data_IF_887993904753
#
_entry.id   IF_887993904753
#
_cell.length_a   1.000
_cell.length_b   1.000
_cell.length_c   1.000
_cell.angle_alpha   90.00
_cell.angle_beta   90.00
_cell.angle_gamma   90.00
#
_symmetry.space_group_name_H-M   'P 1'
#
loop_
_entity.id
_entity.type
_entity.pdbx_description
1 polymer ?
#
# COMPACT_ATOMS: atom_id res chain seq x y z
N UNK A 1 -3.39 -12.44 13.24
CA UNK A 1 -4.31 -12.33 12.19
C UNK A 1 -5.47 -11.54 12.57
N UNK A 2 -5.79 -10.75 11.86
CA UNK A 2 -7.12 -10.02 11.85
C UNK A 2 -7.86 -10.91 10.86
N UNK A 3 -7.58 -11.36 9.66
CA UNK A 3 -8.73 -12.19 8.70
C UNK A 3 -8.63 -13.30 9.39
N UNK A 4 -9.83 -14.16 9.16
CA UNK A 4 -10.04 -15.48 9.39
C UNK A 4 -10.51 -15.62 8.14
N UNK A 5 -10.91 -15.36 7.18
CA UNK A 5 -11.02 -15.69 6.28
C UNK A 5 -9.97 -15.52 4.65
N UNK A 6 -8.91 -15.51 4.50
CA UNK A 6 -7.64 -14.67 3.51
C UNK A 6 -9.01 -15.04 2.01
N UNK A 7 -8.67 -13.77 1.07
CA UNK A 7 -9.48 -14.03 0.11
C UNK A 7 -8.39 -13.91 -0.93
N UNK A 8 -7.22 -13.18 -0.62
CA UNK A 8 -5.88 -13.09 -1.57
C UNK A 8 -4.83 -13.08 -0.57
N UNK A 9 -4.03 -14.22 -0.99
CA UNK A 9 -2.34 -14.47 -0.70
C UNK A 9 -1.57 -13.46 -1.80
N UNK A 10 -1.04 -13.16 -1.66
CA UNK A 10 0.35 -12.95 -2.75
C UNK A 10 1.79 -12.57 -2.40
N UNK A 11 2.84 -13.22 -2.94
CA UNK A 11 4.22 -12.14 -2.86
C UNK A 11 3.88 -10.54 -2.94
N UNK A 12 5.12 -10.01 -2.02
CA UNK A 12 4.87 -9.04 -2.18
C UNK A 12 6.34 -8.79 -1.27
N UNK A 13 6.73 -7.07 -1.48
CA UNK A 13 7.58 -6.71 -1.03
C UNK A 13 7.63 -5.55 0.36
N UNK A 14 7.85 -5.15 1.38
CA UNK A 14 7.55 -4.32 2.53
C UNK A 14 8.83 -3.55 2.24
N UNK A 15 8.56 -1.97 2.71
CA UNK A 15 9.84 -1.22 2.41
C UNK A 15 10.01 -0.54 3.63
N UNK A 16 8.83 -1.20 5.19
CA UNK A 16 9.47 -1.09 6.33
C UNK A 16 10.26 -1.18 6.68
N UNK A 17 10.88 -2.13 6.75
CA UNK A 17 11.92 -3.14 7.27
C UNK A 17 13.10 -3.40 6.05
N UNK A 18 13.91 -2.63 5.47
CA UNK A 18 14.90 -3.29 4.32
C UNK A 18 14.77 -3.91 3.38
N UNK A 19 13.41 -3.39 3.13
CA UNK A 19 12.95 -3.89 1.58
C UNK A 19 12.97 -5.65 2.17
N UNK A 20 11.96 -5.72 2.41
CA UNK A 20 11.59 -7.52 3.23
C UNK A 20 10.87 -8.40 2.16
N UNK A 21 10.91 -9.27 1.94
CA UNK A 21 10.00 -10.01 0.72
C UNK A 21 9.13 -11.00 1.68
N UNK A 22 7.79 -10.80 1.33
CA UNK A 22 6.63 -11.72 2.18
C UNK A 22 5.43 -11.80 1.11
N UNK A 23 4.81 -11.94 2.30
CA UNK A 23 3.19 -11.84 1.39
C UNK A 23 2.14 -11.03 2.03
N UNK A 24 1.21 -10.47 1.11
CA UNK A 24 -0.16 -10.06 1.46
C UNK A 24 -0.64 -10.93 1.63
N UNK A 25 -1.25 -10.76 2.71
CA UNK A 25 -2.75 -11.31 2.99
C UNK A 25 -3.96 -10.12 2.69
N UNK A 26 -5.06 -10.40 2.33
CA UNK A 26 -6.25 -9.22 2.16
C UNK A 26 -7.38 -10.65 2.63
N UNK A 27 -7.98 -10.46 3.37
CA UNK A 27 -9.42 -10.80 4.08
C UNK A 27 -10.54 -9.78 4.84
N UNK A 28 -11.16 -10.56 5.23
CA UNK A 28 -12.22 -9.64 5.90
C UNK A 28 -12.31 -8.41 6.91
N UNK A 29 -10.66 -8.99 7.90
CA UNK A 29 -10.53 -8.58 8.93
C UNK A 29 -9.46 -7.03 8.32
N UNK A 30 -8.52 -7.34 7.64
CA UNK A 30 -8.13 -5.89 7.04
C UNK A 30 -7.06 -5.97 5.75
N UNK A 31 -5.87 -5.85 5.65
CA UNK A 31 -4.71 -6.30 4.95
C UNK A 31 -3.37 -5.96 5.94
N UNK A 32 -3.06 -7.35 5.88
CA UNK A 32 -1.69 -8.35 6.39
C UNK A 32 -0.61 -8.25 5.70
N UNK A 33 0.46 -8.34 6.23
CA UNK A 33 2.00 -8.47 5.86
C UNK A 33 2.54 -9.15 6.70
N UNK A 34 3.31 -10.67 5.99
CA UNK A 34 4.04 -11.70 7.06
C UNK A 34 5.49 -11.29 6.32
N UNK A 35 6.28 -10.93 7.07
CA UNK A 35 7.94 -11.68 6.01
C UNK A 35 8.45 -12.90 5.98
N UNK A 36 9.06 -13.40 5.00
CA UNK A 36 9.27 -14.94 4.63
C UNK A 36 10.40 -15.31 6.03
N UNK A 37 10.86 -14.22 6.11
CA UNK A 37 12.38 -14.84 7.26
C UNK A 37 12.08 -14.77 8.21
N UNK A 38 11.51 -13.75 9.14
CA UNK A 38 11.24 -13.06 10.04
C UNK A 38 10.33 -13.33 10.42
N UNK A 39 9.17 -14.03 11.11
CA UNK A 39 7.79 -13.82 11.85
C UNK A 39 7.60 -13.11 12.40
N UNK A 40 8.64 -12.50 13.25
CA UNK A 40 8.07 -10.94 14.04
C UNK A 40 7.99 -9.93 13.49
N UNK A 41 8.13 -10.10 12.08
CA UNK A 41 8.30 -8.92 11.15
C UNK A 41 6.87 -8.62 10.40
N UNK A 42 5.89 -8.56 10.79
CA UNK A 42 4.18 -8.34 10.13
C UNK A 42 3.84 -6.99 10.43
N UNK A 43 3.01 -6.88 9.56
CA UNK A 43 2.15 -5.40 9.81
C UNK A 43 0.44 -5.86 9.58
N UNK A 44 -0.37 -5.51 10.42
CA UNK A 44 -1.66 -5.63 10.61
C UNK A 44 -2.59 -4.56 10.10
N UNK A 45 -3.38 -4.27 9.73
CA UNK A 45 -4.11 -2.98 9.30
C UNK A 45 -5.45 -3.21 8.89
N UNK A 46 -6.60 -3.05 9.94
CA UNK A 46 -7.54 -3.36 9.54
C UNK A 46 -8.26 -2.41 8.96
N UNK A 47 -8.93 -2.59 8.32
CA UNK A 47 -9.96 -1.71 7.15
C UNK A 47 -10.37 -0.64 7.73
N UNK A 48 -10.94 -0.68 8.93
CA UNK A 48 -11.51 0.38 9.61
C UNK A 48 -10.71 1.68 9.73
N UNK A 49 -8.66 1.42 10.01
CA UNK A 49 -7.94 2.37 9.87
C UNK A 49 -7.56 2.58 8.87
N UNK A 50 -7.74 2.21 7.92
CA UNK A 50 -7.54 2.62 6.66
C UNK A 50 -8.02 4.04 6.30
N UNK A 51 -6.95 4.90 6.25
CA UNK A 51 -7.69 6.44 5.56
C UNK A 51 -8.05 6.60 4.24
N UNK A 52 -6.78 6.07 3.68
CA UNK A 52 -6.54 6.02 2.18
C UNK A 52 -5.52 5.21 1.47
N UNK A 53 -5.47 5.16 0.19
CA UNK A 53 -4.52 4.10 -0.31
C UNK A 53 -3.66 4.87 -1.58
N UNK A 54 -2.60 5.26 -1.35
CA UNK A 54 -2.23 5.74 -2.49
C UNK A 54 -1.40 4.96 -3.53
N UNK A 55 -1.73 5.41 -4.41
CA UNK A 55 -1.20 4.38 -5.84
C UNK A 55 -0.09 4.90 -6.83
N UNK A 56 0.90 4.78 -6.74
CA UNK A 56 1.82 5.34 -7.83
C UNK A 56 1.81 4.67 -8.92
N UNK A 57 1.39 5.33 -10.01
CA UNK A 57 1.09 4.93 -11.17
C UNK A 57 2.08 6.05 -12.37
N UNK A 58 3.13 4.38 -13.09
CA UNK A 58 3.59 5.26 -14.21
C UNK A 58 3.29 5.11 -15.49
N UNK A 59 3.92 5.57 -16.57
CA UNK A 59 3.76 4.67 -18.16
C UNK A 59 2.04 5.00 -18.27
N UNK A 60 1.62 6.27 -18.62
CA UNK A 60 -0.27 6.22 -18.09
C UNK A 60 -1.00 5.61 -17.47
N UNK A 61 -0.68 4.39 -16.66
CA UNK A 61 -1.16 3.44 -16.11
C UNK A 61 -1.35 2.24 -16.02
N UNK A 62 0.02 1.54 -16.91
CA UNK A 62 0.33 0.59 -17.31
C UNK A 62 0.97 -0.13 -16.05
N UNK A 63 1.77 1.18 -14.86
CA UNK A 63 2.75 -0.15 -14.29
C UNK A 63 2.11 0.99 -13.30
N UNK A 64 2.59 -0.08 -12.00
CA UNK A 64 2.04 0.40 -10.35
C UNK A 64 3.22 -0.25 -9.43
N UNK A 65 4.58 0.70 -9.46
CA UNK A 65 5.66 -0.02 -8.68
C UNK A 65 4.96 0.14 -7.13
N UNK A 66 4.17 0.78 -6.35
CA UNK A 66 4.51 0.71 -5.26
C UNK A 66 2.50 1.64 -4.74
N UNK A 67 2.26 0.57 -3.98
CA UNK A 67 1.16 1.26 -2.92
C UNK A 67 1.65 1.25 -1.70
N UNK A 68 0.81 2.79 -1.44
CA UNK A 68 0.96 2.86 -0.13
C UNK A 68 -0.31 3.09 0.58
N UNK A 69 -0.50 1.91 1.75
CA UNK A 69 -1.97 1.89 3.04
C UNK A 69 -1.86 3.36 3.90
N UNK A 70 -2.08 4.12 3.60
CA UNK A 70 -2.11 5.21 4.75
C UNK A 70 -2.99 4.51 5.79
N UNK A 71 -2.73 4.72 6.77
CA UNK A 71 -3.39 4.63 8.38
C UNK A 71 -4.04 5.78 8.75
N UNK A 72 -4.92 6.15 9.27
CA UNK A 72 -5.29 7.26 10.41
C UNK A 72 -4.69 7.62 11.40
N UNK A 73 -3.87 6.98 11.86
CA UNK A 73 -2.61 7.38 13.16
C UNK A 73 -1.79 6.99 12.96
N UNK A 74 -1.59 5.43 12.30
CA UNK A 74 0.31 4.77 12.30
C UNK A 74 0.65 5.55 10.81
N UNK A 75 0.63 6.25 10.02
CA UNK A 75 1.19 7.10 8.77
C UNK A 75 1.20 5.71 8.05
N UNK A 76 2.01 5.79 6.89
CA UNK A 76 1.77 4.99 5.56
C UNK A 76 3.13 3.93 5.54
N UNK A 77 2.24 2.84 5.03
CA UNK A 77 2.83 1.25 4.59
C UNK A 77 3.33 1.61 3.19
N UNK A 78 4.42 0.96 3.11
CA UNK A 78 4.52 1.32 1.83
C UNK A 78 4.71 -0.53 1.02
N UNK A 79 4.66 -0.75 0.14
CA UNK A 79 5.01 -2.44 -0.94
C UNK A 79 4.84 -2.20 -2.13
N UNK A 80 5.35 -3.30 -2.63
CA UNK A 80 5.36 -3.70 -4.15
C UNK A 80 4.87 -4.98 -3.68
N UNK A 81 3.66 -5.00 -4.85
CA UNK A 81 2.81 -6.19 -4.81
C UNK A 81 2.90 -7.24 -5.98
N UNK A 82 3.27 -8.24 -6.01
CA UNK A 82 3.39 -9.06 -7.33
C UNK A 82 2.15 -8.70 -8.42
N UNK A 83 0.79 -8.90 -7.75
CA UNK A 83 -0.62 -8.19 -9.06
C UNK A 83 -1.18 -7.28 -8.28
N UNK A 84 -0.36 -5.67 -8.42
CA UNK A 84 -1.18 -4.58 -8.00
C UNK A 84 -2.36 -4.56 -8.23
N UNK A 85 -2.72 -4.92 -9.61
CA UNK A 85 -4.04 -4.32 -9.78
C UNK A 85 -5.38 -5.01 -9.58
N UNK A 86 -4.84 -6.47 -8.94
CA UNK A 86 -5.71 -7.16 -8.80
C UNK A 86 -5.91 -7.13 -6.91
N UNK A 87 -4.79 -6.71 -6.68
CA UNK A 87 -4.55 -6.05 -5.00
C UNK A 87 -6.02 -5.07 -5.23
N UNK A 88 -5.49 -3.67 -5.86
CA UNK A 88 -6.46 -3.11 -5.44
C UNK A 88 -7.87 -3.03 -5.86
N UNK A 89 -8.00 -3.68 -7.09
CA UNK A 89 -9.80 -4.10 -7.15
C UNK A 89 -9.78 -4.90 -5.94
N UNK A 90 -9.69 -5.90 -5.26
CA UNK A 90 -10.12 -6.29 -3.84
C UNK A 90 -10.31 -5.59 -3.28
N UNK A 91 -9.31 -4.63 -2.72
CA UNK A 91 -9.36 -3.54 -1.57
C UNK A 91 -10.33 -2.92 -2.13
N UNK A 92 -10.79 -2.59 -3.38
CA UNK A 92 -12.35 -1.68 -3.36
C UNK A 92 -13.42 -2.67 -2.78
N UNK A 93 -13.90 -3.48 -2.36
CA UNK A 93 -14.59 -4.18 -1.35
C UNK A 93 -14.73 -3.38 0.10
N UNK A 94 -13.56 -3.06 0.63
CA UNK A 94 -13.59 -2.93 2.14
C UNK A 94 -13.12 -1.30 1.89
N UNK A 95 -13.11 -0.75 1.11
CA UNK A 95 -12.30 1.14 0.82
C UNK A 95 -13.01 1.40 0.28
N UNK A 96 -13.29 2.65 -0.07
CA UNK A 96 -14.02 3.38 -1.04
C UNK A 96 -13.48 3.96 -2.15
N UNK A 97 -13.35 4.24 -3.32
CA UNK A 97 -13.17 4.14 -4.75
C UNK A 97 -12.32 5.45 -4.46
N UNK A 98 -12.78 6.41 -4.12
CA UNK A 98 -12.53 7.91 -3.75
C UNK A 98 -11.06 7.80 -2.71
N UNK A 99 -11.33 7.00 -2.33
CA UNK A 99 -10.03 7.40 -0.79
C UNK A 99 -8.40 6.34 -1.73
N UNK A 100 -8.74 5.94 -3.24
CA UNK A 100 -7.28 5.45 -4.17
C UNK A 100 -6.94 6.91 -4.55
N UNK A 101 -5.90 7.44 -3.71
CA UNK A 101 -5.20 8.37 -5.09
C UNK A 101 -4.12 8.61 -5.46
N UNK A 102 -4.17 9.35 -6.15
CA UNK A 102 -2.82 9.49 -7.08
C UNK A 102 -1.71 10.14 -5.72
N UNK A 103 -0.32 9.72 -6.06
CA UNK A 103 0.52 10.82 -5.55
C UNK A 103 0.52 12.36 -6.05
N UNK A 104 0.58 13.18 -5.23
CA UNK A 104 0.81 14.70 -5.89
C UNK A 104 2.15 14.76 -6.14
N UNK A 105 2.11 15.51 -7.28
CA UNK A 105 3.36 15.46 -7.32
C UNK A 105 4.20 16.73 -6.99
N UNK A 106 5.61 15.93 -6.17
CA UNK A 106 6.31 16.89 -5.20
C UNK A 106 6.89 17.96 -6.09
N UNK A 107 6.50 18.73 -6.85
CA UNK A 107 6.75 20.04 -7.57
C UNK A 107 6.26 20.85 -7.56
N UNK A 108 6.18 21.75 -6.47
CA UNK A 108 5.35 22.64 -5.78
C UNK A 108 5.91 23.40 -4.50
N UNK A 109 7.03 24.24 -5.11
CA UNK A 109 8.47 25.21 -4.28
C UNK A 109 9.39 25.40 -5.31
N UNK A 110 9.82 25.70 -6.25
CA UNK A 110 11.07 26.59 -7.11
C UNK A 110 10.75 27.36 -8.35
N UNK A 111 10.06 28.65 -7.77
CA UNK A 111 9.71 29.45 -8.20
C UNK A 111 10.15 31.04 -7.26
N UNK A 112 11.97 31.31 -7.17
CA UNK A 112 12.18 32.61 -6.28
C UNK A 112 13.80 32.22 -6.26
N UNK A 113 14.03 31.65 -7.03
CA UNK A 113 15.83 31.52 -6.84
C UNK A 113 16.82 32.07 -8.22
N UNK A 114 16.11 32.22 -9.34
CA UNK A 114 16.53 33.28 -10.48
C UNK A 114 16.23 34.63 -10.81
N UNK A 115 16.28 35.69 -9.84
CA UNK A 115 16.27 36.59 -10.82
C UNK A 115 17.43 37.61 -9.60
N UNK A 116 18.58 37.54 -10.47
CA UNK A 116 19.96 38.30 -10.02
C UNK A 116 20.37 38.74 -11.47
#
# INVERSE_FOLDING_TARGET
MINEQPRLVMPATSFLYQNSYGNIVIGDGGFEYFDNKDRRKFIEIPWSEIDYVMVSVFFKGHWIPRIQVVTKKNGGYIFAAKEPKKLLKLMQDYVPKENFVKPRPMFKRISGWFKH
#
